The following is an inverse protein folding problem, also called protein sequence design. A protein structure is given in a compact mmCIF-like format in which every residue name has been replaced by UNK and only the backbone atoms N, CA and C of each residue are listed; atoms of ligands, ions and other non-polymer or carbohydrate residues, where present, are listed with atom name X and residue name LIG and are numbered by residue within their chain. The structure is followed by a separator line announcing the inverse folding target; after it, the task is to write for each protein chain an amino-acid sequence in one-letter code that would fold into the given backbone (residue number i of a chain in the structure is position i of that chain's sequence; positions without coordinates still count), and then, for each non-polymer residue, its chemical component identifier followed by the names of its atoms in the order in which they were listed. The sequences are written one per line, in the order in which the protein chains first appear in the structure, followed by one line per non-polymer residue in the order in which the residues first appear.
data_IF_361188683621
#
_entry.id   IF_361188683621
#
_cell.length_a   1.000
_cell.length_b   1.000
_cell.length_c   1.000
_cell.angle_alpha   90.00
_cell.angle_beta   90.00
_cell.angle_gamma   90.00
#
_symmetry.space_group_name_H-M   'P 1'
#
loop_
_entity.id
_entity.type
_entity.pdbx_description
1 polymer ?
#
# COMPACT_ATOMS: atom_id res chain seq x y z
N UNK A 1 -9.44 -17.63 22.22
CA UNK A 1 -9.82 -16.13 22.13
C UNK A 1 -8.88 -16.12 21.07
N UNK A 2 -7.53 -16.36 21.37
CA UNK A 2 -7.06 -16.74 20.25
C UNK A 2 -6.94 -16.57 19.15
N UNK A 3 -7.69 -17.74 18.57
CA UNK A 3 -8.88 -18.22 17.47
C UNK A 3 -9.31 -17.10 17.22
N UNK A 4 -9.99 -16.04 17.62
CA UNK A 4 -10.82 -14.79 17.56
C UNK A 4 -10.24 -13.94 17.11
N UNK A 5 -8.38 -13.52 17.62
CA UNK A 5 -7.65 -12.57 17.64
C UNK A 5 -7.23 -13.23 16.05
N UNK A 6 -6.76 -14.40 15.74
CA UNK A 6 -6.26 -14.62 14.49
C UNK A 6 -7.12 -14.67 13.54
N UNK A 7 -8.39 -15.17 13.58
CA UNK A 7 -9.55 -14.92 12.80
C UNK A 7 -9.73 -13.23 12.32
N UNK A 8 -9.44 -12.42 13.61
CA UNK A 8 -9.92 -10.91 13.51
C UNK A 8 -8.69 -10.37 12.37
N UNK A 9 -7.24 -10.63 12.89
CA UNK A 9 -6.43 -9.91 11.61
C UNK A 9 -6.10 -10.88 10.40
N UNK A 10 -6.65 -12.51 10.20
CA UNK A 10 -7.31 -12.94 8.75
C UNK A 10 -8.44 -12.19 8.30
N UNK A 11 -9.38 -11.50 8.87
CA UNK A 11 -10.39 -10.75 7.90
C UNK A 11 -10.09 -9.46 8.20
N UNK A 12 -8.86 -8.92 8.17
CA UNK A 12 -8.72 -7.47 7.43
C UNK A 12 -9.26 -7.42 6.22
N UNK A 13 -10.05 -6.24 5.83
CA UNK A 13 -10.66 -6.36 4.36
C UNK A 13 -9.24 -5.48 3.60
N UNK A 14 -9.11 -5.82 2.34
CA UNK A 14 -8.36 -5.08 1.86
C UNK A 14 -8.48 -3.57 1.64
N UNK A 15 -9.44 -2.69 1.97
CA UNK A 15 -9.49 -1.23 2.17
C UNK A 15 -9.06 -0.63 3.18
N UNK A 16 -8.50 -1.80 4.40
CA UNK A 16 -7.69 -1.55 5.77
C UNK A 16 -6.23 -1.68 5.35
N UNK A 17 -5.95 -2.79 4.15
CA UNK A 17 -4.70 -2.62 3.97
C UNK A 17 -3.94 -1.70 2.94
N UNK A 18 -4.77 -1.13 2.17
CA UNK A 18 -4.80 -0.28 0.80
C UNK A 18 -4.18 1.22 2.00
N UNK A 19 -5.24 1.28 2.97
CA UNK A 19 -5.25 2.72 3.47
C UNK A 19 -3.41 2.45 4.35
N UNK A 20 -3.61 1.44 4.61
CA UNK A 20 -2.22 1.06 5.84
C UNK A 20 -1.04 1.78 5.06
N UNK A 21 -0.51 0.82 3.53
CA UNK A 21 0.30 1.04 2.78
C UNK A 21 0.07 2.60 2.05
N UNK A 22 -0.97 3.38 1.95
CA UNK A 22 -0.94 4.67 1.07
C UNK A 22 -0.39 5.96 2.60
N UNK A 23 -1.32 5.61 3.81
CA UNK A 23 -0.38 6.37 4.76
C UNK A 23 0.98 6.35 4.72
N UNK A 24 1.76 5.07 4.52
CA UNK A 24 3.25 4.43 4.72
C UNK A 24 3.81 5.00 3.69
N UNK A 25 3.04 5.56 2.49
CA UNK A 25 3.52 6.12 1.24
C UNK A 25 3.95 7.75 1.13
N UNK A 26 2.31 8.42 1.62
CA UNK A 26 2.53 9.58 2.09
C UNK A 26 3.66 10.18 3.17
N UNK A 27 3.99 9.53 4.56
CA UNK A 27 5.03 9.33 5.32
C UNK A 27 6.43 9.41 4.21
N UNK A 28 6.49 8.28 3.61
CA UNK A 28 8.02 8.59 2.85
C UNK A 28 7.87 9.53 1.63
N UNK A 29 6.93 9.96 1.57
CA UNK A 29 6.87 10.98 0.08
C UNK A 29 6.98 12.50 0.69
N UNK A 30 6.48 12.70 1.77
CA UNK A 30 6.84 13.93 2.57
C UNK A 30 7.88 13.98 3.07
N UNK A 31 8.18 12.86 3.51
CA UNK A 31 10.09 12.82 4.52
C UNK A 31 10.75 13.45 3.92
N UNK A 32 10.71 12.71 2.08
CA UNK A 32 11.51 13.13 0.84
C UNK A 32 11.34 14.59 0.52
N UNK A 33 10.57 15.14 0.79
CA UNK A 33 10.10 16.50 0.47
C UNK A 33 10.94 17.69 1.40
N UNK A 34 10.46 17.12 2.60
CA UNK A 34 11.10 18.00 3.73
C UNK A 34 12.29 17.70 4.09
N UNK A 35 12.67 16.66 3.36
CA UNK A 35 14.59 16.60 3.23
C UNK A 35 14.98 17.96 2.48
N UNK A 36 14.53 17.61 1.44
CA UNK A 36 14.84 18.96 0.50
C UNK A 36 15.16 20.08 1.16
N UNK A 37 13.54 20.30 1.41
CA UNK A 37 13.44 21.71 2.31
C UNK A 37 14.73 22.14 3.25
N UNK A 38 14.52 20.95 4.12
CA UNK A 38 15.56 21.09 4.88
C UNK A 38 17.26 21.04 4.87
N UNK A 39 17.20 20.82 3.81
CA UNK A 39 18.86 20.93 3.08
C UNK A 39 19.80 21.60 3.79
N UNK A 40 21.32 21.15 4.61
CA UNK A 40 22.30 21.33 5.39
C UNK A 40 21.75 22.29 6.74
N UNK A 41 20.30 21.81 7.23
CA UNK A 41 20.16 21.71 8.51
C UNK A 41 20.49 20.50 9.37
N UNK A 42 20.16 20.35 10.54
CA UNK A 42 20.13 19.08 11.35
C UNK A 42 18.80 18.50 11.29
N UNK A 43 17.52 19.16 10.26
CA UNK A 43 16.43 18.41 10.39
C UNK A 43 16.55 17.49 8.96
N UNK A 44 17.36 17.60 8.30
CA UNK A 44 17.47 16.92 6.69
C UNK A 44 18.03 15.41 7.31
N UNK A 45 18.67 14.91 8.32
CA UNK A 45 19.14 13.70 9.04
C UNK A 45 17.71 13.09 9.64
N UNK A 46 16.60 13.94 10.12
CA UNK A 46 15.99 13.02 10.82
C UNK A 46 14.50 13.17 9.89
N UNK A 47 14.57 14.01 8.62
CA UNK A 47 13.82 13.22 7.35
C UNK A 47 14.38 11.91 6.54
N UNK A 48 15.22 12.14 6.56
CA UNK A 48 15.81 11.47 5.64
C UNK A 48 15.68 9.81 6.48
N UNK A 49 15.89 9.70 8.32
CA UNK A 49 15.82 8.72 8.77
C UNK A 49 14.30 8.41 8.67
N UNK A 50 13.31 9.34 8.78
CA UNK A 50 11.91 8.34 8.71
C UNK A 50 11.09 8.37 7.31
N UNK A 51 12.38 8.44 6.69
CA UNK A 51 11.80 8.10 4.95
C UNK A 51 12.16 6.72 4.92
N UNK A 52 13.67 6.11 5.70
CA UNK A 52 13.91 5.34 5.68
C UNK A 52 13.38 4.31 6.83
N UNK A 53 12.45 4.58 7.54
CA UNK A 53 11.82 3.72 8.84
C UNK A 53 10.49 3.62 8.10
N UNK A 54 9.57 4.15 6.87
CA UNK A 54 8.69 4.12 6.80
C UNK A 54 8.68 3.03 5.20
N UNK A 55 9.92 3.42 4.26
CA UNK A 55 10.44 2.51 3.58
C UNK A 55 10.21 1.43 4.09
N UNK A 56 11.24 0.73 5.25
CA UNK A 56 11.52 -0.51 5.78
C UNK A 56 9.98 -0.66 6.02
N UNK A 57 9.41 -0.30 7.12
CA UNK A 57 8.17 -0.52 7.49
C UNK A 57 6.99 -0.95 6.70
N UNK A 58 6.81 -0.32 5.39
CA UNK A 58 6.00 -0.70 3.98
C UNK A 58 6.75 -2.16 3.47
N UNK A 59 7.38 -2.45 3.28
CA UNK A 59 8.22 -3.76 2.88
C UNK A 59 8.04 -4.75 3.95
N UNK A 60 7.95 -4.55 5.28
CA UNK A 60 7.61 -5.49 6.38
C UNK A 60 6.52 -5.68 5.89
N UNK A 61 5.80 -4.65 5.78
CA UNK A 61 4.11 -5.11 5.92
C UNK A 61 3.85 -5.78 4.97
N UNK A 62 4.47 -5.51 4.04
CA UNK A 62 3.97 -6.40 2.53
C UNK A 62 4.52 -7.88 2.65
N UNK A 63 5.54 -7.96 3.10
CA UNK A 63 5.94 -9.23 3.42
C UNK A 63 5.30 -10.12 4.24
N UNK A 64 4.69 -9.29 5.70
CA UNK A 64 4.24 -10.23 6.19
C UNK A 64 2.29 -10.53 5.82
N UNK A 65 1.86 -9.77 5.18
CA UNK A 65 0.34 -9.86 4.69
C UNK A 65 0.19 -10.17 3.71
N UNK A 66 1.21 -10.28 2.68
CA UNK A 66 1.08 -10.63 1.01
C UNK A 66 2.31 -11.31 0.66
N UNK A 67 3.09 -12.45 1.87
CA UNK A 67 4.62 -12.71 1.36
C UNK A 67 4.58 -13.28 0.10
N UNK A 68 3.19 -13.91 -0.56
CA UNK A 68 3.87 -14.50 -2.45
C UNK A 68 3.47 -13.31 -3.22
N UNK A 69 2.89 -11.91 -3.12
CA UNK A 69 3.03 -10.69 -3.69
C UNK A 69 4.69 -11.12 -4.98
N UNK A 70 4.27 -10.97 -6.23
CA UNK A 70 5.01 -10.57 -6.98
C UNK A 70 5.76 -9.12 -6.89
N UNK A 71 7.01 -9.02 -6.93
CA UNK A 71 7.73 -7.18 -7.07
C UNK A 71 6.84 -6.22 -7.73
N UNK A 72 6.64 -7.40 -9.10
CA UNK A 72 5.80 -6.27 -10.62
C UNK A 72 4.58 -6.01 -9.70
N UNK A 73 3.78 -6.76 -9.16
CA UNK A 73 2.59 -6.19 -8.76
C UNK A 73 2.51 -5.70 -7.63
N UNK A 74 3.59 -5.89 -6.60
CA UNK A 74 3.81 -5.00 -5.67
C UNK A 74 3.59 -3.56 -5.75
N UNK A 75 4.76 -3.00 -7.06
CA UNK A 75 4.90 -2.09 -7.33
C UNK A 75 4.07 -0.87 -7.41
N UNK A 76 3.18 -2.09 -8.71
CA UNK A 76 1.81 -1.27 -8.71
C UNK A 76 0.86 -1.23 -7.83
N UNK A 77 0.48 -1.64 -6.65
CA UNK A 77 0.13 -1.62 -5.36
C UNK A 77 -0.10 -0.84 -4.43
N UNK A 78 1.66 -0.75 -4.10
CA UNK A 78 2.37 0.50 -3.92
C UNK A 78 1.56 1.94 -4.98
N UNK A 79 1.97 2.07 -6.00
CA UNK A 79 1.88 2.96 -6.80
C UNK A 79 0.46 3.52 -6.41
N UNK A 80 -0.84 2.84 -6.71
CA UNK A 80 -1.86 2.62 -6.85
C UNK A 80 -2.80 3.47 -5.31
N UNK A 81 -1.55 2.92 -3.91
CA UNK A 81 -2.42 3.36 -2.91
C UNK A 81 -2.05 4.90 -3.11
N UNK A 82 -0.64 5.33 -3.01
CA UNK A 82 -0.13 6.64 -3.16
C UNK A 82 -1.30 7.53 -4.13
N UNK A 83 -1.70 7.09 -5.47
CA UNK A 83 -2.82 7.86 -6.09
C UNK A 83 -3.88 7.67 -5.74
N UNK A 84 -4.75 7.58 -4.58
CA UNK A 84 -5.85 7.31 -3.83
C UNK A 84 -5.70 8.36 -3.16
N UNK A 85 -4.27 8.12 -2.03
CA UNK A 85 -4.04 9.88 -1.09
C UNK A 85 -3.99 11.10 -2.09
N UNK A 86 -3.42 10.86 -3.26
CA UNK A 86 -3.41 12.65 -3.86
C UNK A 86 -4.67 12.79 -4.31
N UNK A 87 -5.17 11.84 -4.65
CA UNK A 87 -6.75 11.98 -5.18
C UNK A 87 -7.81 12.34 -4.62
N UNK A 88 -7.52 11.87 -3.15
CA UNK A 88 -8.79 12.25 -1.70
C UNK A 88 -8.55 13.82 -1.60
N UNK A 89 -6.87 13.63 -1.24
CA UNK A 89 -6.71 15.40 -0.58
C UNK A 89 -6.53 16.23 -1.63
N UNK A 90 -6.80 16.05 -3.14
CA UNK A 90 -6.82 16.88 -3.86
C UNK A 90 -8.32 17.47 -4.40
N UNK A 91 -9.08 16.63 -4.39
CA UNK A 91 -10.82 16.38 -4.86
C UNK A 91 -11.51 17.05 -3.89
N UNK A 92 -12.18 18.52 -4.34
CA UNK A 92 -12.93 18.92 -3.69
C UNK A 92 -14.40 19.13 -4.45
N UNK A 93 -14.70 17.70 -4.23
CA UNK A 93 -16.39 18.01 -5.32
C UNK A 93 -15.79 16.80 -6.34
N UNK A 94 -15.14 16.67 -6.99
CA UNK A 94 -14.84 15.75 -7.80
C UNK A 94 -14.74 13.95 -7.93
N UNK A 95 -16.11 14.00 -7.53
CA UNK A 95 -16.69 12.67 -6.62
C UNK A 95 -16.39 11.47 -8.15
N UNK A 96 -16.83 11.83 -9.34
CA UNK A 96 -16.57 10.74 -10.39
C UNK A 96 -14.82 10.55 -10.58
N UNK A 97 -14.18 11.49 -10.51
CA UNK A 97 -12.63 11.26 -9.70
C UNK A 97 -11.65 10.35 -9.17
N UNK A 98 -12.13 10.62 -8.02
CA UNK A 98 -12.27 10.04 -6.67
C UNK A 98 -12.90 8.34 -7.26
N UNK A 99 -14.36 8.36 -7.66
CA UNK A 99 -14.18 6.97 -7.76
C UNK A 99 -13.94 6.09 -9.03
N UNK A 100 -13.39 7.02 -9.81
CA UNK A 100 -12.58 6.26 -10.83
C UNK A 100 -10.96 5.92 -10.70
N UNK A 101 -10.87 6.70 -9.75
CA UNK A 101 -9.20 6.26 -8.84
C UNK A 101 -9.29 4.73 -7.96
N UNK A 102 -10.71 5.10 -7.13
CA UNK A 102 -11.18 3.65 -6.62
C UNK A 102 -11.05 2.55 -7.06
N UNK A 103 -11.90 2.53 -8.03
CA UNK A 103 -11.97 1.63 -9.05
C UNK A 103 -10.36 0.97 -9.83
N UNK A 104 -9.76 1.78 -9.95
CA UNK A 104 -8.32 1.28 -10.17
C UNK A 104 -7.50 0.71 -9.27
N UNK A 105 -7.94 1.40 -7.70
CA UNK A 105 -6.78 0.93 -6.79
C UNK A 105 -7.99 -0.15 -6.19
N UNK A 106 -8.89 -0.20 -6.29
CA UNK A 106 -9.31 -1.65 -5.77
C UNK A 106 -8.99 -3.12 -6.81
N UNK A 107 -9.14 -2.70 -8.48
CA UNK A 107 -8.80 -3.80 -9.01
C UNK A 107 -7.36 -4.31 -8.74
N UNK A 108 -6.27 -3.45 -8.75
CA UNK A 108 -4.93 -3.66 -8.33
C UNK A 108 -4.70 -4.73 -7.08
N UNK A 109 -5.57 -4.00 -5.95
CA UNK A 109 -5.63 -4.95 -4.50
C UNK A 109 -6.31 -5.88 -4.67
N UNK A 110 -7.38 -6.16 -5.37
CA UNK A 110 -7.77 -7.33 -5.54
C UNK A 110 -7.27 -8.22 -6.43
N UNK A 111 -5.97 -7.88 -6.98
CA UNK A 111 -5.04 -9.43 -7.60
C UNK A 111 -3.97 -9.41 -6.34
N UNK A 112 -3.49 -8.33 -5.73
CA UNK A 112 -2.63 -8.84 -4.35
C UNK A 112 -3.10 -9.83 -3.49
N UNK A 113 -4.85 -8.88 -3.13
CA UNK A 113 -5.47 -9.91 -2.24
C UNK A 113 -5.54 -11.52 -2.36
N UNK A 114 -5.92 -11.78 -3.80
CA UNK A 114 -5.52 -13.07 -4.07
C UNK A 114 -4.94 -13.54 -4.00
N UNK A 115 -3.68 -13.25 -4.57
CA UNK A 115 -2.01 -14.07 -4.45
C UNK A 115 -1.80 -14.25 -3.18
N UNK A 116 -1.85 -13.54 -1.75
CA UNK A 116 -1.78 -14.06 -0.97
C UNK A 116 -2.80 -14.50 -0.11
N UNK A 117 -4.30 -14.36 0.17
CA UNK A 117 -5.37 -14.84 0.70
C UNK A 117 -5.06 -16.74 -0.25
N UNK A 118 -5.13 -16.67 -1.13
CA UNK A 118 -5.29 -18.05 -1.31
C UNK A 118 -4.08 -18.73 -1.81
N UNK A 119 -2.57 -18.33 -1.46
CA UNK A 119 -1.54 -18.49 -1.59
C UNK A 119 -0.89 -18.63 -3.16
N UNK A 120 -1.69 -17.63 -3.52
CA UNK A 120 -1.15 -17.71 -5.23
C UNK A 120 -1.91 -19.19 -6.16
N UNK A 121 -2.90 -19.46 -5.30
CA UNK A 121 -4.07 -20.61 -5.74
C UNK A 121 -4.91 -20.19 -6.87
N UNK A 122 -5.33 -18.91 -6.29
CA UNK A 122 -6.35 -18.71 -7.68
C UNK A 122 -5.32 -18.14 -8.94
N UNK A 123 -4.29 -17.48 -8.81
CA UNK A 123 -3.21 -17.11 -9.51
C UNK A 123 -2.87 -18.48 -10.48
N UNK A 124 -2.69 -19.65 -10.05
CA UNK A 124 -1.80 -21.09 -10.58
C UNK A 124 -3.07 -21.38 -11.27
N UNK A 125 -4.35 -21.42 -10.59
CA UNK A 125 -5.97 -21.33 -11.60
C UNK A 125 -5.75 -20.70 -12.57
N UNK A 126 -5.88 -19.77 -12.44
CA UNK A 126 -5.76 -18.55 -13.37
C UNK A 126 -4.97 -19.00 -14.68
N UNK A 127 -3.36 -19.25 -14.36
CA UNK A 127 -2.50 -19.66 -15.55
C UNK A 127 -2.78 -20.92 -16.05
N UNK A 128 -3.12 -21.74 -15.00
CA UNK A 128 -3.73 -23.09 -15.69
C UNK A 128 -4.82 -23.28 -16.92
N UNK A 129 -5.65 -22.06 -16.63
CA UNK A 129 -6.76 -22.09 -17.78
C UNK A 129 -6.53 -21.07 -18.71
N UNK A 130 -5.17 -20.45 -18.68
CA UNK A 130 -4.80 -20.05 -19.86
C UNK A 130 -3.69 -20.94 -20.83
#
# INVERSE_FOLDING_TARGET
MEEEQEKKYQTLNISDHIRAISELEHIYSHSIRSKQVAEGTEDEVFYQTIANKAKALRRKYMKTYFPDCPDELWCLGKASASLRQVVYEADEGHTELVKEADDLVDEIWGRISHTDLYGCKICSDDKSEI
#
